data_IF_871390753723
#
_entry.id   IF_871390753723
#
_cell.length_a   1.000
_cell.length_b   1.000
_cell.length_c   1.000
_cell.angle_alpha   90.00
_cell.angle_beta   90.00
_cell.angle_gamma   90.00
#
_symmetry.space_group_name_H-M   'P 1'
#
loop_
_entity.id
_entity.type
_entity.pdbx_description
1 polymer ?
#
# COMPACT_ATOMS: atom_id res chain seq x y z
N UNK A 1 -30.37 -18.06 -3.88
CA UNK A 1 -29.58 -16.70 -3.99
C UNK A 1 -28.51 -17.31 -4.74
N UNK A 2 -27.90 -17.09 -5.46
CA UNK A 2 -26.71 -17.67 -6.65
C UNK A 2 -25.49 -16.85 -6.02
N UNK A 3 -24.59 -17.51 -4.88
CA UNK A 3 -23.49 -16.74 -4.51
C UNK A 3 -22.49 -17.01 -5.85
N UNK A 4 -22.25 -15.84 -6.72
CA UNK A 4 -21.14 -15.98 -7.86
C UNK A 4 -20.14 -15.51 -7.38
N UNK A 5 -19.23 -16.71 -6.97
CA UNK A 5 -17.28 -16.77 -6.47
C UNK A 5 -16.38 -15.87 -7.72
N UNK A 6 -16.40 -14.60 -7.45
CA UNK A 6 -15.49 -14.18 -8.96
C UNK A 6 -14.32 -13.81 -7.94
N UNK A 7 -12.92 -15.07 -8.39
CA UNK A 7 -11.47 -15.23 -8.04
C UNK A 7 -10.81 -14.09 -9.20
N UNK A 8 -10.08 -13.22 -9.21
CA UNK A 8 -9.22 -12.88 -10.17
C UNK A 8 -8.25 -12.88 -9.62
N UNK A 9 -7.21 -12.99 -10.64
CA UNK A 9 -5.72 -12.80 -10.10
C UNK A 9 -5.05 -12.15 -11.17
N UNK A 10 -4.35 -11.23 -10.67
CA UNK A 10 -3.40 -10.27 -11.16
C UNK A 10 -2.29 -9.70 -10.70
N UNK A 11 -1.21 -9.43 -11.94
CA UNK A 11 0.15 -9.17 -11.55
C UNK A 11 0.13 -7.56 -11.77
N UNK A 12 1.36 -7.01 -11.34
CA UNK A 12 1.30 -5.76 -10.61
C UNK A 12 0.95 -4.67 -11.90
N UNK A 13 1.42 -4.94 -13.23
CA UNK A 13 1.26 -4.27 -14.54
C UNK A 13 -0.44 -3.65 -14.44
N UNK A 14 -1.42 -4.38 -13.65
CA UNK A 14 -3.23 -4.28 -13.31
C UNK A 14 -3.29 -3.57 -12.28
N UNK A 15 -2.24 -3.51 -11.10
CA UNK A 15 -3.00 -2.78 -9.73
C UNK A 15 -3.19 -1.04 -10.22
N UNK A 16 -2.37 -0.06 -10.81
CA UNK A 16 -2.87 0.74 -11.18
C UNK A 16 -3.67 1.60 -12.55
N UNK A 17 -4.77 1.79 -12.44
CA UNK A 17 -5.77 2.08 -13.10
C UNK A 17 -6.66 1.50 -13.54
N UNK A 18 -6.87 0.16 -12.74
CA UNK A 18 -7.93 -0.58 -13.19
C UNK A 18 -8.60 -0.83 -11.97
N UNK A 19 -10.11 -0.40 -11.94
CA UNK A 19 -11.34 -0.62 -11.35
C UNK A 19 -12.12 -1.86 -10.96
N UNK A 20 -11.24 -2.47 -10.04
CA UNK A 20 -11.48 -3.84 -9.45
C UNK A 20 -12.53 -3.35 -7.94
N UNK A 21 -13.61 -4.26 -8.17
CA UNK A 21 -14.55 -4.00 -6.90
C UNK A 21 -13.69 -4.49 -5.82
N UNK A 22 -14.41 -3.69 -4.30
CA UNK A 22 -14.20 -4.53 -3.17
C UNK A 22 -14.26 -5.97 -3.24
N UNK A 23 -12.90 -6.60 -2.45
CA UNK A 23 -13.02 -7.98 -2.43
C UNK A 23 -13.41 -8.59 -0.89
N UNK A 24 -13.79 -9.51 -0.69
CA UNK A 24 -13.72 -10.74 0.73
C UNK A 24 -12.15 -10.85 0.98
N UNK A 25 -11.60 -11.20 -0.15
CA UNK A 25 -10.44 -11.87 0.37
C UNK A 25 -8.82 -11.35 -0.70
N UNK A 26 -8.62 -11.32 -0.21
CA UNK A 26 -6.72 -10.68 -1.45
C UNK A 26 -5.71 -11.39 -0.33
N UNK A 27 -5.35 -12.28 -2.20
CA UNK A 27 -4.41 -13.46 -1.21
C UNK A 27 -2.96 -12.92 -2.04
N UNK A 28 -1.75 -12.63 -1.29
CA UNK A 28 -0.60 -12.40 -2.06
C UNK A 28 0.10 -14.12 -1.91
N UNK A 29 0.61 -14.10 -2.80
CA UNK A 29 1.28 -15.78 -2.70
C UNK A 29 3.27 -15.08 -3.29
N UNK A 30 3.94 -14.71 -2.71
CA UNK A 30 5.07 -14.78 -2.98
C UNK A 30 5.56 -13.59 -3.78
N UNK A 31 4.68 -12.59 -3.17
CA UNK A 31 4.58 -11.57 -3.98
C UNK A 31 4.59 -10.47 -3.09
N UNK A 32 5.65 -9.82 -3.16
CA UNK A 32 6.10 -8.13 -2.30
C UNK A 32 6.33 -7.36 -3.20
N UNK A 33 5.45 -6.21 -3.43
CA UNK A 33 5.89 -5.17 -4.02
C UNK A 33 6.81 -4.50 -3.25
N UNK A 34 6.84 -2.57 -3.19
CA UNK A 34 6.77 -1.65 -2.34
C UNK A 34 6.04 -1.58 -1.62
N UNK A 35 6.10 -0.27 -0.33
CA UNK A 35 5.27 -0.33 0.91
C UNK A 35 4.04 0.33 -0.41
N UNK A 36 3.83 1.06 -1.40
CA UNK A 36 2.60 1.84 -2.04
C UNK A 36 1.44 0.71 -2.79
N UNK A 37 2.44 -0.24 -3.38
CA UNK A 37 1.75 -1.47 -3.78
C UNK A 37 1.00 -2.36 -2.66
N UNK A 38 2.16 -2.69 -1.37
CA UNK A 38 1.12 -3.14 -0.34
C UNK A 38 -0.10 -2.39 0.33
N UNK A 39 0.20 -0.77 0.83
CA UNK A 39 -1.30 -0.06 0.53
C UNK A 39 -2.47 -0.34 -0.40
N UNK A 40 -1.71 -0.80 -1.66
CA UNK A 40 -3.10 -0.76 -2.59
C UNK A 40 -3.84 -2.13 -2.72
N UNK A 41 -2.90 -2.93 -2.46
CA UNK A 41 -3.37 -4.16 -2.45
C UNK A 41 -4.71 -4.78 -1.14
N UNK A 42 -3.79 -3.61 0.09
CA UNK A 42 -4.99 -4.74 0.85
C UNK A 42 -5.75 -2.98 1.20
N UNK A 43 -6.03 -2.22 0.18
CA UNK A 43 -7.26 -1.24 -0.09
C UNK A 43 -8.08 -2.36 -1.15
N UNK A 44 -8.23 -3.10 -1.63
CA UNK A 44 -9.35 -4.25 -2.24
C UNK A 44 -9.96 -4.93 -1.53
N UNK A 45 -9.10 -5.25 -0.02
CA UNK A 45 -10.26 -5.54 0.96
C UNK A 45 -10.68 -4.97 1.74
N UNK A 46 -11.92 -4.07 1.27
CA UNK A 46 -12.43 -3.19 1.73
C UNK A 46 -13.87 -3.40 2.48
N UNK A 47 -14.24 -4.35 1.70
CA UNK A 47 -15.78 -5.01 2.40
C UNK A 47 -15.93 -5.33 3.83
N UNK A 48 -16.86 -5.27 4.30
CA UNK A 48 -17.16 -5.87 5.80
C UNK A 48 -16.85 -7.38 6.31
N UNK A 49 -16.13 -7.94 6.99
CA UNK A 49 -15.56 -8.69 7.33
C UNK A 49 -14.55 -9.32 5.85
N UNK A 50 -13.94 -8.34 5.20
CA UNK A 50 -12.71 -8.80 4.56
C UNK A 50 -11.50 -9.07 5.28
N UNK A 51 -10.65 -10.02 4.09
CA UNK A 51 -9.27 -10.69 5.14
C UNK A 51 -8.25 -10.38 4.02
N UNK A 52 -7.33 -9.89 4.00
CA UNK A 52 -5.77 -9.57 3.56
C UNK A 52 -4.83 -10.70 4.12
N UNK A 53 -4.05 -11.37 3.25
CA UNK A 53 -3.23 -12.60 3.58
C UNK A 53 -2.47 -12.26 2.45
N UNK A 54 -0.61 -12.43 3.22
CA UNK A 54 0.53 -12.89 1.96
C UNK A 54 0.99 -14.31 2.83
N UNK A 55 0.80 -14.86 2.15
CA UNK A 55 1.63 -16.26 2.05
C UNK A 55 2.79 -16.08 1.23
N UNK A 56 3.99 -16.22 2.08
CA UNK A 56 5.30 -15.82 2.15
C UNK A 56 6.48 -16.88 2.89
N UNK A 57 7.27 -17.59 2.50
CA UNK A 57 9.11 -18.40 2.62
C UNK A 57 9.16 -17.26 4.11
N UNK A 58 9.08 -17.87 5.42
CA UNK A 58 9.94 -17.37 7.26
C UNK A 58 11.21 -17.01 6.34
N UNK A 59 11.60 -15.68 6.88
CA UNK A 59 12.76 -15.43 6.17
C UNK A 59 13.26 -15.05 5.05
N UNK A 60 12.91 -15.09 4.05
CA UNK A 60 12.94 -15.25 2.51
C UNK A 60 12.77 -13.54 2.54
N UNK A 61 13.47 -13.30 1.28
CA UNK A 61 13.65 -11.76 0.71
C UNK A 61 12.13 -11.07 0.63
N UNK A 62 11.75 -11.90 0.29
CA UNK A 62 9.48 -11.29 0.54
C UNK A 62 9.15 -10.70 1.66
N UNK A 63 9.63 -11.54 2.69
CA UNK A 63 9.24 -11.64 3.76
C UNK A 63 10.12 -10.77 4.76
N UNK A 64 11.71 -10.49 4.34
CA UNK A 64 12.33 -9.35 4.90
C UNK A 64 11.72 -7.77 3.93
N UNK A 65 10.94 -7.69 3.14
CA UNK A 65 10.61 -7.11 2.37
C UNK A 65 9.76 -6.44 2.53
N UNK A 66 8.49 -7.29 3.30
CA UNK A 66 7.16 -6.86 3.63
C UNK A 66 7.38 -5.91 5.13
N UNK A 67 7.74 -6.90 6.12
CA UNK A 67 8.38 -6.33 7.15
C UNK A 67 9.30 -4.59 7.26
N UNK A 68 9.65 -4.39 6.27
CA UNK A 68 10.45 -2.82 5.78
C UNK A 68 9.02 -2.42 5.34
N UNK A 69 8.57 -2.93 3.94
CA UNK A 69 7.12 -1.72 4.07
C UNK A 69 6.49 -1.63 5.11
N UNK A 70 5.85 -2.03 6.10
CA UNK A 70 4.98 -1.94 7.03
C UNK A 70 5.66 -1.10 7.87
N UNK A 71 7.31 -0.83 7.91
CA UNK A 71 8.18 0.46 8.66
C UNK A 71 8.03 1.70 7.63
N UNK A 72 8.38 1.78 6.45
CA UNK A 72 8.14 2.68 5.33
C UNK A 72 6.57 3.54 5.45
N UNK A 73 5.22 2.09 6.04
CA UNK A 73 4.00 2.63 5.89
C UNK A 73 4.11 3.97 7.48
N UNK A 74 4.25 2.82 8.45
CA UNK A 74 4.32 3.72 9.43
C UNK A 74 4.96 5.24 9.39
N UNK A 75 6.01 5.27 8.80
CA UNK A 75 7.07 6.58 8.49
C UNK A 75 6.20 7.63 7.71
N UNK A 76 5.65 6.92 6.50
CA UNK A 76 4.76 7.74 5.89
C UNK A 76 3.68 8.26 6.74
N UNK A 77 3.11 7.62 7.80
CA UNK A 77 2.01 8.26 8.32
C UNK A 77 2.53 9.50 9.24
N UNK A 78 3.77 9.05 9.29
CA UNK A 78 4.43 10.01 10.73
C UNK A 78 5.18 11.44 9.91
N UNK A 79 5.41 11.42 9.09
CA UNK A 79 5.82 11.92 8.23
C UNK A 79 4.62 13.09 7.49
N UNK A 80 3.55 12.16 6.87
CA UNK A 80 2.35 13.47 6.72
C UNK A 80 1.82 13.86 7.74
N UNK A 81 1.64 13.05 9.10
CA UNK A 81 1.13 13.87 10.11
C UNK A 81 2.12 15.51 10.80
N UNK A 82 3.66 14.82 10.81
CA UNK A 82 4.30 16.21 10.93
C UNK A 82 3.96 17.43 9.84
N UNK A 83 4.28 16.92 8.72
CA UNK A 83 4.12 17.69 7.74
C UNK A 83 2.48 18.72 7.25
N UNK A 84 1.41 18.04 8.18
CA UNK A 84 0.40 18.94 8.46
C UNK A 84 0.18 19.76 9.55
N UNK A 85 0.82 19.73 10.78
CA UNK A 85 1.40 20.09 11.48
C UNK A 85 2.40 21.37 11.55
N UNK A 86 3.02 21.22 10.69
CA UNK A 86 4.41 22.48 10.63
C UNK A 86 3.49 24.03 10.07
N UNK A 87 4.12 24.73 10.73
CA UNK A 87 3.74 26.07 10.37
C UNK A 87 3.62 26.28 8.60
N UNK A 88 2.47 27.24 8.08
CA UNK A 88 2.95 27.10 6.89
C UNK A 88 4.03 28.09 6.44
N UNK A 89 4.81 29.25 6.87
CA UNK A 89 5.95 29.73 6.17
C UNK A 89 7.28 29.12 6.12
N UNK A 90 7.22 28.06 7.64
CA UNK A 90 7.91 27.04 7.34
C UNK A 90 7.89 25.70 5.82
N UNK A 91 7.09 25.53 6.29
CA UNK A 91 6.20 24.44 4.97
C UNK A 91 6.69 25.02 3.63
N UNK A 92 6.39 27.02 3.52
CA UNK A 92 6.25 27.50 1.90
C UNK A 92 7.80 27.59 1.63
N UNK A 93 8.49 27.73 2.46
CA UNK A 93 10.24 27.00 2.52
C UNK A 93 10.88 26.31 2.24
N UNK A 94 10.45 25.43 2.89
CA UNK A 94 11.18 24.18 2.85
C UNK A 94 10.82 23.47 1.22
N UNK A 95 9.31 23.91 0.38
CA UNK A 95 8.69 23.12 -0.80
C UNK A 95 9.49 23.98 -1.71
N UNK A 96 9.84 25.40 -1.40
CA UNK A 96 10.80 26.55 -2.41
C UNK A 96 11.79 26.17 -2.43
N UNK A 97 12.47 25.72 -1.05
CA UNK A 97 13.78 25.27 -1.44
C UNK A 97 13.93 24.22 -2.46
N UNK A 98 13.65 22.81 -2.24
CA UNK A 98 13.30 21.49 -2.99
C UNK A 98 13.43 22.02 -3.97
N UNK A 99 12.17 23.10 -4.81
CA UNK A 99 11.72 22.98 -6.07
C UNK A 99 12.76 23.66 -6.93
N UNK A 100 13.98 24.32 -6.41
CA UNK A 100 15.03 25.13 -7.02
C UNK A 100 16.33 23.92 -7.14
N UNK A 101 16.32 23.11 -6.46
CA UNK A 101 17.50 21.63 -6.53
C UNK A 101 17.07 20.86 -7.37
N UNK A 102 15.72 20.54 -7.91
CA UNK A 102 15.81 20.11 -9.13
C UNK A 102 15.68 20.18 -10.44
#
# INVERSE_FOLDING_TARGET
>A
MHGYMSIISYLDIVQEGLDIPTCSYVIRYEFVSDEIGTIQSRGRARAQNSFYYLITELDSMNHQREKKNKIREENMEIAINRWQTLDKDIFQRDVATKAVNK
#
